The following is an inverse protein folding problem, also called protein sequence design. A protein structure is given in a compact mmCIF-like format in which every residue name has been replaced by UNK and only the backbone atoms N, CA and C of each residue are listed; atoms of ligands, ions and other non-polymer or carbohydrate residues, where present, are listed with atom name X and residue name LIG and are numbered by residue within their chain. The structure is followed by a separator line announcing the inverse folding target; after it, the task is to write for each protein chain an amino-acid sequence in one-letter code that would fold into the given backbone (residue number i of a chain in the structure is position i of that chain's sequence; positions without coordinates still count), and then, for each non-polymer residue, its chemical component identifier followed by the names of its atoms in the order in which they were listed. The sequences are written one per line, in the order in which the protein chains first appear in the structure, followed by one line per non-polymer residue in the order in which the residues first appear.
data_IF_614048277837
#
_entry.id   IF_614048277837
#
_cell.length_a   1.000
_cell.length_b   1.000
_cell.length_c   1.000
_cell.angle_alpha   90.00
_cell.angle_beta   90.00
_cell.angle_gamma   90.00
#
_symmetry.space_group_name_H-M   'P 1'
#
loop_
_entity.id
_entity.type
_entity.pdbx_description
1 polymer ?
#
# COMPACT_ATOMS: atom_id res chain seq x y z
N UNK A 1 -19.29 -7.10 3.35
CA UNK A 1 -19.19 -5.73 3.32
C UNK A 1 -18.05 -5.30 2.84
N UNK A 2 -18.53 -3.73 1.41
CA UNK A 2 -17.24 -3.70 1.10
C UNK A 2 -16.76 -2.35 1.53
N UNK A 3 -15.41 -2.64 2.17
CA UNK A 3 -14.77 -1.43 3.04
C UNK A 3 -13.46 -0.65 2.02
N UNK A 4 -13.35 0.28 1.78
CA UNK A 4 -12.70 1.11 1.34
C UNK A 4 -11.31 1.93 2.22
N UNK A 5 -10.02 1.56 2.19
CA UNK A 5 -8.83 2.26 2.43
C UNK A 5 -8.28 3.23 1.37
N UNK A 6 -7.91 4.16 2.43
CA UNK A 6 -7.27 4.76 1.36
C UNK A 6 -5.62 5.28 2.14
N UNK A 7 -4.86 5.07 2.02
CA UNK A 7 -3.34 5.18 2.68
C UNK A 7 -2.60 6.37 1.84
N UNK A 8 -2.45 7.06 2.66
CA UNK A 8 -1.26 8.27 1.81
C UNK A 8 -0.02 8.05 1.97
N UNK A 9 1.02 9.05 2.53
CA UNK A 9 2.50 8.88 2.26
C UNK A 9 3.04 7.24 2.50
N UNK A 10 3.92 7.13 1.86
CA UNK A 10 4.37 5.77 2.22
C UNK A 10 6.11 5.94 2.35
N UNK A 11 6.71 7.00 1.90
CA UNK A 11 8.44 7.21 1.97
C UNK A 11 8.77 6.35 1.75
N UNK A 12 8.99 5.35 1.09
CA UNK A 12 9.55 4.30 1.15
C UNK A 12 9.65 2.97 1.90
N UNK A 13 8.68 3.20 3.07
CA UNK A 13 8.68 2.82 4.28
C UNK A 13 8.02 1.45 3.88
N UNK A 14 8.89 0.55 3.06
CA UNK A 14 8.00 -0.89 3.02
C UNK A 14 7.61 -1.64 4.10
N UNK A 15 8.54 -1.89 4.98
CA UNK A 15 7.96 -2.91 5.89
C UNK A 15 6.52 -2.20 7.13
N UNK A 16 6.81 -0.91 6.79
CA UNK A 16 5.39 -0.47 8.05
C UNK A 16 4.37 -0.98 7.25
N UNK A 17 3.79 -0.65 5.51
CA UNK A 17 3.28 -0.95 4.49
C UNK A 17 2.62 -1.99 4.43
N UNK A 18 3.85 -2.84 4.87
CA UNK A 18 3.39 -4.36 4.63
C UNK A 18 2.70 -4.80 5.92
N UNK A 19 3.44 -4.38 7.44
CA UNK A 19 2.43 -4.85 8.42
C UNK A 19 1.30 -4.04 8.45
N UNK A 20 0.88 -3.04 7.45
CA UNK A 20 -0.39 -2.66 8.41
C UNK A 20 -1.20 -3.20 7.32
N UNK A 21 -0.77 -3.23 5.70
CA UNK A 21 -1.99 -4.10 5.39
C UNK A 21 -2.04 -5.59 5.20
N UNK A 22 -0.54 -6.54 5.35
CA UNK A 22 -1.26 -8.23 5.71
C UNK A 22 -1.44 -8.29 6.97
N UNK A 23 -0.77 -7.17 8.28
CA UNK A 23 -1.35 -7.51 9.74
C UNK A 23 -2.35 -6.65 10.54
N UNK A 24 -2.75 -6.02 9.80
CA UNK A 24 -3.42 -4.98 10.06
C UNK A 24 -5.28 -4.80 9.94
N UNK A 25 -4.83 -4.77 8.67
CA UNK A 25 -5.88 -4.38 7.35
C UNK A 25 -6.49 -5.65 6.80
N UNK A 26 -5.52 -6.74 6.57
CA UNK A 26 -6.16 -7.92 5.87
C UNK A 26 -6.78 -8.03 5.10
N UNK A 27 -6.78 -6.94 3.95
CA UNK A 27 -7.49 -7.19 2.49
C UNK A 27 -8.09 -8.70 2.45
N UNK A 28 -9.36 -8.14 2.05
CA UNK A 28 -10.34 -9.35 1.55
C UNK A 28 -10.76 -8.90 0.33
N UNK A 29 -11.40 -9.88 -0.64
CA UNK A 29 -11.10 -9.77 -2.21
C UNK A 29 -12.27 -8.21 -2.45
N UNK A 30 -13.28 -8.44 -1.69
CA UNK A 30 -14.06 -7.01 -1.79
C UNK A 30 -14.18 -5.89 -1.22
N UNK A 31 -12.51 -5.66 -0.60
CA UNK A 31 -12.14 -4.59 -0.09
C UNK A 31 -12.03 -4.36 -1.30
N UNK A 32 -11.36 -2.72 -1.33
CA UNK A 32 -10.89 -1.90 -2.26
C UNK A 32 -9.75 -0.50 -1.14
N UNK A 33 -8.30 -0.77 -1.85
CA UNK A 33 -7.27 -0.05 -1.31
C UNK A 33 -7.11 0.94 -2.26
N UNK A 34 -6.96 1.89 -1.87
CA UNK A 34 -6.85 3.13 -2.58
C UNK A 34 -5.17 4.02 -2.21
N UNK A 35 -4.03 3.79 -2.95
CA UNK A 35 -3.21 4.28 -2.50
C UNK A 35 -2.94 6.33 -2.99
N UNK A 36 -2.75 7.09 -2.09
CA UNK A 36 -2.78 8.78 -2.52
C UNK A 36 -1.90 9.52 -3.03
N UNK A 37 -0.31 8.94 -2.79
CA UNK A 37 0.60 9.12 -3.47
C UNK A 37 1.90 8.92 -2.63
N UNK A 38 3.34 9.18 -2.70
CA UNK A 38 4.25 9.45 -1.96
C UNK A 38 4.91 8.17 -1.80
N UNK A 39 4.90 7.28 -3.12
CA UNK A 39 5.75 6.06 -2.63
C UNK A 39 6.63 5.96 -2.19
N UNK A 40 7.57 7.09 -3.04
CA UNK A 40 9.00 6.81 -2.95
C UNK A 40 9.30 8.77 -2.23
N UNK A 41 10.28 8.38 -1.84
CA UNK A 41 11.24 9.60 -0.94
C UNK A 41 11.68 9.10 0.03
N UNK A 42 12.98 9.15 0.81
CA UNK A 42 13.79 9.21 1.70
C UNK A 42 13.97 7.94 2.07
N UNK A 43 13.07 6.99 2.09
CA UNK A 43 13.43 5.75 2.65
C UNK A 43 13.98 4.69 1.85
N UNK A 44 14.69 3.60 2.25
CA UNK A 44 15.80 2.99 1.56
C UNK A 44 15.22 1.66 0.72
N UNK A 45 13.75 1.71 1.21
CA UNK A 45 12.91 0.54 0.28
C UNK A 45 12.01 0.99 -0.58
N UNK A 46 12.75 2.07 -1.45
CA UNK A 46 11.72 2.70 -2.39
C UNK A 46 10.87 1.60 -3.34
N UNK A 47 12.19 0.66 -3.86
CA UNK A 47 11.66 -0.73 -5.24
C UNK A 47 10.67 -1.63 -4.36
N UNK A 48 11.07 -1.95 -3.35
CA UNK A 48 9.85 -2.95 -2.38
C UNK A 48 8.57 -2.50 -2.64
N UNK A 49 8.25 -1.21 -2.09
CA UNK A 49 7.26 -0.52 -2.27
C UNK A 49 6.19 -0.38 -3.23
N UNK A 50 7.31 -0.19 -4.33
CA UNK A 50 6.76 -0.74 -5.80
C UNK A 50 6.41 -1.75 -6.69
N UNK A 51 7.23 -2.33 -6.32
CA UNK A 51 7.48 -3.76 -6.27
C UNK A 51 5.90 -4.41 -6.02
N UNK A 52 5.57 -3.96 -4.50
CA UNK A 52 4.14 -4.54 -3.43
C UNK A 52 2.94 -3.89 -4.32
N UNK A 53 3.13 -2.70 -4.65
CA UNK A 53 1.61 -2.12 -5.29
C UNK A 53 1.51 -2.71 -6.43
N UNK A 54 2.54 -2.66 -7.66
CA UNK A 54 2.30 -3.24 -8.72
C UNK A 54 1.61 -4.75 -8.48
N UNK A 55 2.28 -5.66 -8.00
CA UNK A 55 2.04 -7.14 -7.73
C UNK A 55 0.24 -7.49 -7.26
N UNK A 56 0.41 -6.44 -6.15
CA UNK A 56 -1.46 -6.29 -5.81
C UNK A 56 -2.53 -5.65 -6.83
N UNK A 57 -1.96 -5.27 -7.75
CA UNK A 57 -2.60 -4.10 -8.98
C UNK A 57 -3.91 -3.38 -8.21
N UNK A 58 -3.36 -2.90 -7.18
CA UNK A 58 -3.45 -1.40 -6.56
C UNK A 58 -3.87 -0.63 -7.63
N UNK A 59 -5.17 0.06 -7.78
CA UNK A 59 -5.35 0.91 -8.71
C UNK A 59 -5.09 2.27 -8.42
N UNK A 60 -3.96 2.78 -9.20
CA UNK A 60 -3.32 3.98 -9.20
C UNK A 60 -4.55 4.22 -9.54
N UNK A 61 -5.13 5.67 -9.43
CA UNK A 61 -6.29 6.41 -9.77
C UNK A 61 -5.46 7.79 -10.72
#
# INVERSE_FOLDING_TARGET
MKRLFAIGDIHGCFDSLKELVDSKIQLDKNDKLILLGDYIDRGNKSKEVIDYIRIRKIDSN
#
